data_IF_268199659973
#
_entry.id   IF_268199659973
#
_cell.length_a   1.000
_cell.length_b   1.000
_cell.length_c   1.000
_cell.angle_alpha   90.00
_cell.angle_beta   90.00
_cell.angle_gamma   90.00
#
_symmetry.space_group_name_H-M   'P 1'
#
loop_
_entity.id
_entity.type
_entity.pdbx_description
1 polymer ?
#
# COMPACT_ATOMS: atom_id res chain seq x y z
N UNK A 1 3.13 -6.22 -9.76
CA UNK A 1 1.42 -6.56 -9.63
C UNK A 1 1.14 -7.19 -8.91
N UNK A 2 1.29 -8.29 -8.87
CA UNK A 2 0.91 -9.70 -7.93
C UNK A 2 0.78 -9.18 -6.28
N UNK A 3 1.70 -8.51 -6.23
CA UNK A 3 1.88 -7.97 -4.26
C UNK A 3 0.54 -7.26 -3.90
N UNK A 4 0.12 -6.31 -4.29
CA UNK A 4 -0.63 -4.79 -4.42
C UNK A 4 -1.98 -5.31 -4.52
N UNK A 5 -2.24 -6.39 -5.99
CA UNK A 5 -3.56 -6.92 -5.60
C UNK A 5 -3.93 -8.16 -4.75
N UNK A 6 -2.98 -8.81 -4.36
CA UNK A 6 -3.15 -9.79 -3.79
C UNK A 6 -3.47 -9.02 -1.86
N UNK A 7 -2.55 -7.97 -1.91
CA UNK A 7 -2.77 -7.37 -0.56
C UNK A 7 -4.37 -6.20 -0.60
N UNK A 8 -4.66 -6.01 -1.85
CA UNK A 8 -5.76 -5.31 -2.12
C UNK A 8 -7.05 -6.64 -1.93
N UNK A 9 -7.58 -7.40 -2.14
CA UNK A 9 -7.77 -8.95 -1.94
C UNK A 9 -7.78 -8.72 -0.19
N UNK A 10 -6.94 -8.98 0.64
CA UNK A 10 -7.04 -9.40 1.63
C UNK A 10 -7.59 -7.88 2.50
N UNK A 11 -7.34 -7.37 1.93
CA UNK A 11 -8.06 -5.87 2.83
C UNK A 11 -9.78 -5.68 2.20
N UNK A 12 -10.02 -6.18 1.12
CA UNK A 12 -11.18 -6.00 0.58
C UNK A 12 -12.07 -7.10 1.65
N UNK A 13 -11.51 -8.43 2.15
CA UNK A 13 -12.04 -9.55 2.70
C UNK A 13 -12.32 -9.31 3.86
N UNK A 14 -11.42 -8.53 4.60
CA UNK A 14 -11.31 -7.27 6.22
C UNK A 14 -12.40 -6.50 6.14
N UNK A 15 -12.56 -5.93 4.77
CA UNK A 15 -13.76 -4.46 5.25
C UNK A 15 -14.95 -5.13 4.74
N UNK A 16 -15.36 -6.10 3.84
CA UNK A 16 -16.56 -6.42 3.83
C UNK A 16 -16.69 -7.30 5.03
N UNK A 17 -15.83 -8.02 5.60
CA UNK A 17 -16.27 -8.91 6.97
C UNK A 17 -16.77 -8.07 7.82
N UNK A 18 -16.69 -6.19 8.26
CA UNK A 18 -16.32 -5.83 9.06
C UNK A 18 -17.93 -4.95 8.46
N UNK A 19 -18.40 -4.84 7.11
CA UNK A 19 -19.53 -4.16 7.23
C UNK A 19 -19.48 -2.80 6.80
N UNK A 20 -18.36 -2.50 7.55
CA UNK A 20 -18.15 -1.00 7.44
C UNK A 20 -18.24 -0.48 5.62
N UNK A 21 -17.66 -1.31 5.18
CA UNK A 21 -17.58 -1.09 3.47
C UNK A 21 -18.42 -1.97 2.45
N UNK A 22 -19.81 -1.75 2.99
CA UNK A 22 -20.98 -2.17 2.20
C UNK A 22 -21.00 -1.15 1.39
N UNK A 23 -21.24 -1.92 -0.56
CA UNK A 23 -20.91 -0.86 -1.35
C UNK A 23 -20.06 -0.49 -2.21
N UNK A 24 -18.76 -0.33 -1.04
CA UNK A 24 -17.52 0.00 -1.36
C UNK A 24 -16.41 -0.36 -1.39
N UNK A 25 -16.30 -1.77 -2.37
CA UNK A 25 -15.52 -2.40 -2.25
C UNK A 25 -13.78 -2.21 -2.94
N UNK A 26 -13.95 -1.33 -3.56
CA UNK A 26 -12.63 -0.61 -4.03
C UNK A 26 -12.25 -0.13 -2.91
N UNK A 27 -12.71 0.55 -1.99
CA UNK A 27 -12.51 1.57 -0.82
C UNK A 27 -11.98 1.00 0.19
N UNK A 28 -12.63 -0.44 0.07
CA UNK A 28 -12.07 -1.88 1.17
C UNK A 28 -10.67 -2.21 0.93
N UNK A 29 -10.67 -2.45 -0.56
CA UNK A 29 -9.11 -2.87 -0.49
C UNK A 29 -8.59 -1.70 -0.65
N UNK A 30 -8.22 -0.65 -0.88
CA UNK A 30 -7.73 0.40 -1.10
C UNK A 30 -6.91 0.26 0.82
N UNK A 31 -7.50 0.39 1.64
CA UNK A 31 -7.66 1.08 2.84
C UNK A 31 -6.06 0.59 3.21
N UNK A 32 -5.73 -0.89 2.68
CA UNK A 32 -4.25 -1.46 3.13
C UNK A 32 -3.05 -0.94 2.09
N UNK A 33 -3.81 -0.81 0.85
CA UNK A 33 -2.55 -0.76 -0.05
C UNK A 33 -2.11 0.39 -0.14
N UNK A 34 -3.14 1.81 0.08
CA UNK A 34 -2.62 2.52 -0.18
C UNK A 34 -1.90 3.62 1.02
N UNK A 35 -1.63 3.22 2.11
CA UNK A 35 -0.49 3.33 3.09
C UNK A 35 0.88 2.73 3.15
N UNK A 36 0.65 1.10 2.65
CA UNK A 36 1.59 0.49 2.20
C UNK A 36 2.72 1.30 0.93
N UNK A 37 1.76 1.57 0.12
CA UNK A 37 2.35 2.10 -1.26
C UNK A 37 3.24 3.36 -0.82
N UNK A 38 2.67 3.91 0.37
CA UNK A 38 3.07 5.46 0.60
C UNK A 38 4.09 5.26 1.42
N UNK A 39 4.37 4.24 2.28
CA UNK A 39 5.50 3.69 2.84
C UNK A 39 6.49 3.24 1.96
N UNK A 40 6.31 2.38 0.70
CA UNK A 40 7.49 2.32 -0.07
C UNK A 40 8.09 3.60 -1.03
N UNK A 41 6.89 4.60 -1.00
CA UNK A 41 7.27 5.88 -1.73
C UNK A 41 8.27 6.75 -0.60
N UNK A 42 8.19 6.54 0.80
CA UNK A 42 9.21 7.03 1.93
C UNK A 42 10.22 6.24 1.48
N UNK A 43 10.40 4.84 1.96
CA UNK A 43 11.97 4.07 1.53
C UNK A 43 12.68 4.50 0.04
N UNK A 44 11.55 4.83 -0.71
CA UNK A 44 12.37 5.07 -2.14
C UNK A 44 12.59 6.81 -1.96
N UNK A 45 12.26 7.22 -1.36
CA UNK A 45 13.03 8.54 -0.86
C UNK A 45 13.89 8.51 0.12
N UNK A 46 14.29 7.86 1.09
CA UNK A 46 15.58 8.13 1.89
C UNK A 46 16.40 7.62 1.05
N UNK A 47 16.10 6.44 0.25
CA UNK A 47 16.67 5.70 -0.61
C UNK A 47 17.48 6.94 -1.31
N UNK A 48 16.83 7.77 -2.74
CA UNK A 48 17.18 8.59 -3.07
C UNK A 48 17.99 9.59 -2.49
N UNK A 49 17.67 10.08 -1.35
CA UNK A 49 18.37 11.53 -0.09
C UNK A 49 19.90 10.36 -0.07
N UNK A 50 19.83 9.43 -0.40
CA UNK A 50 21.48 8.79 0.08
C UNK A 50 22.49 9.17 -1.82
N UNK A 51 21.44 9.54 -2.67
CA UNK A 51 21.85 9.82 -3.88
C UNK A 51 22.16 11.25 -4.11
N UNK A 52 21.92 12.30 -3.26
CA UNK A 52 21.79 13.67 -3.28
C UNK A 52 20.62 14.11 -3.92
N UNK A 53 19.35 13.09 -4.16
CA UNK A 53 18.18 13.42 -5.30
C UNK A 53 17.19 13.45 -3.92
N UNK A 54 16.67 15.15 -3.99
CA UNK A 54 16.09 15.65 -3.02
C UNK A 54 14.67 16.32 -3.50
N UNK A 55 14.49 16.29 -4.71
CA UNK A 55 13.16 16.65 -5.43
C UNK A 55 11.26 16.57 -4.89
N UNK A 56 11.86 15.03 -3.80
CA UNK A 56 10.70 14.75 -3.40
C UNK A 56 10.45 15.23 -1.68
N UNK A 57 11.22 15.55 -1.37
CA UNK A 57 11.17 16.29 -0.01
C UNK A 57 10.62 17.42 -0.55
N UNK A 58 10.88 18.53 -1.38
CA UNK A 58 10.38 19.64 -1.76
C UNK A 58 8.47 19.75 -1.78
N UNK A 59 8.29 18.38 -2.83
CA UNK A 59 6.67 17.58 -2.92
C UNK A 59 6.37 17.62 -1.71
N UNK A 60 6.68 17.08 -0.93
CA UNK A 60 6.20 16.81 0.68
C UNK A 60 6.02 17.99 1.35
N UNK A 61 6.98 18.96 1.40
CA UNK A 61 7.13 19.70 2.21
C UNK A 61 5.83 21.24 1.89
N UNK A 62 5.47 20.90 0.63
CA UNK A 62 4.17 22.27 -0.08
C UNK A 62 3.29 22.25 0.94
N UNK A 63 3.24 21.63 1.90
CA UNK A 63 2.36 22.23 2.88
C UNK A 63 0.59 21.96 2.36
N UNK A 64 -0.23 22.89 2.43
CA UNK A 64 -1.59 22.48 1.77
C UNK A 64 -1.69 22.15 -0.06
N UNK A 65 -0.90 22.08 -0.85
CA UNK A 65 -0.51 21.42 -1.88
C UNK A 65 0.04 19.87 -1.50
N UNK A 66 0.54 19.99 -0.71
CA UNK A 66 0.89 18.32 -0.50
C UNK A 66 -0.55 17.50 0.07
N UNK A 67 -1.27 18.21 1.26
CA UNK A 67 -2.60 17.42 0.73
C UNK A 67 -3.14 17.21 -0.33
N UNK A 68 -3.24 18.08 -1.39
CA UNK A 68 -3.68 17.80 -2.64
C UNK A 68 -3.36 16.64 -3.27
N UNK A 69 -1.97 16.61 -3.26
CA UNK A 69 -1.37 15.48 -3.89
C UNK A 69 -1.64 14.31 -3.14
N UNK A 70 -1.42 14.02 -2.36
CA UNK A 70 -2.22 12.90 -1.57
C UNK A 70 -3.36 12.38 -1.56
N UNK A 71 -4.11 13.81 -1.73
CA UNK A 71 -5.71 13.48 -2.51
C UNK A 71 -5.65 12.88 -3.84
N UNK A 72 -5.05 13.53 -4.71
CA UNK A 72 -4.94 13.35 -6.04
C UNK A 72 -4.23 11.82 -6.10
N UNK A 73 -2.95 11.45 -5.47
CA UNK A 73 -2.39 10.06 -5.35
C UNK A 73 -3.78 9.07 -4.92
N UNK A 74 -4.50 9.20 -3.62
CA UNK A 74 -5.51 8.34 -3.27
C UNK A 74 -6.24 8.38 -4.65
N UNK A 75 -7.33 9.35 -5.21
CA UNK A 75 -8.08 9.00 -6.33
C UNK A 75 -7.39 8.31 -7.10
N UNK A 76 -6.20 8.45 -7.58
CA UNK A 76 -5.65 7.63 -8.73
C UNK A 76 -5.50 5.94 -8.35
N UNK A 77 -5.38 6.00 -7.49
CA UNK A 77 -5.50 4.34 -6.93
C UNK A 77 -6.64 3.69 -6.54
N UNK A 78 -7.56 4.73 -6.20
CA UNK A 78 -8.95 4.15 -6.38
C UNK A 78 -9.31 4.10 -7.65
N UNK A 79 -9.17 5.11 -8.52
CA UNK A 79 -9.84 5.06 -10.08
C UNK A 79 -8.80 3.41 -11.06
N UNK A 80 -7.54 3.71 -10.44
CA UNK A 80 -6.68 2.40 -10.98
C UNK A 80 -7.42 1.06 -10.44
N UNK A 81 -8.05 1.16 -9.52
CA UNK A 81 -8.81 -0.58 -9.11
C UNK A 81 -9.93 -0.41 -9.59
N UNK A 82 -10.89 1.17 -9.70
CA UNK A 82 -11.98 1.14 -10.52
C UNK A 82 -11.98 0.97 -12.05
N UNK A 83 -11.23 1.16 -12.50
CA UNK A 83 -11.23 1.48 -14.16
C UNK A 83 -11.19 -0.08 -14.89
N UNK A 84 -11.73 -0.16 -15.74
CA UNK A 84 -12.16 -1.51 -16.56
C UNK A 84 -12.60 -2.79 -15.45
N UNK A 85 -13.23 -2.33 -14.28
CA UNK A 85 -13.74 -3.46 -13.59
C UNK A 85 -12.72 -4.19 -12.41
N UNK A 86 -11.49 -3.72 -12.46
CA UNK A 86 -10.46 -4.18 -12.38
C UNK A 86 -10.47 -4.96 -10.94
N UNK A 87 -10.72 -4.27 -9.84
CA UNK A 87 -11.41 -4.95 -8.79
C UNK A 87 -11.89 -6.07 -8.35
N UNK A 88 -13.13 -6.46 -9.65
CA UNK A 88 -13.65 -7.08 -9.79
C UNK A 88 -12.99 -8.89 -10.05
N UNK A 89 -12.14 -8.55 -11.15
CA UNK A 89 -11.11 -9.54 -12.26
C UNK A 89 -10.31 -9.90 -10.82
N UNK A 90 -9.76 -9.34 -9.56
CA UNK A 90 -8.70 -9.37 -8.57
C UNK A 90 -9.16 -10.21 -7.78
N UNK A 91 -10.47 -9.96 -7.48
CA UNK A 91 -11.37 -10.61 -6.55
C UNK A 91 -11.78 -11.55 -6.70
N UNK A 92 -11.96 -11.75 -7.99
CA UNK A 92 -12.32 -13.43 -9.19
C UNK A 92 -11.37 -14.66 -9.02
N UNK A 93 -10.25 -13.50 -9.50
CA UNK A 93 -8.93 -14.66 -10.04
C UNK A 93 -8.50 -15.62 -8.08
N UNK A 94 -8.43 -14.35 -6.70
CA UNK A 94 -8.09 -14.43 -5.72
C UNK A 94 -8.99 -15.77 -4.68
N UNK A 95 -10.45 -15.46 -4.92
CA UNK A 95 -11.47 -16.45 -4.90
C UNK A 95 -11.41 -17.93 -5.66
N UNK A 96 -10.58 -18.08 -6.55
CA UNK A 96 -10.90 -19.05 -7.46
C UNK A 96 -9.28 -20.20 -7.14
N UNK A 97 -8.24 -19.49 -6.97
CA UNK A 97 -6.78 -19.71 -6.36
C UNK A 97 -7.29 -20.79 -5.46
N UNK A 98 -7.19 -22.01 -5.47
CA UNK A 98 -6.92 -22.81 -3.64
C UNK A 98 -6.15 -22.47 -3.19
N UNK A 99 -6.83 -22.33 -1.68
CA UNK A 99 -6.41 -21.23 -0.38
C UNK A 99 -5.32 -22.69 -0.11
N UNK A 100 -4.25 -21.91 -0.23
CA UNK A 100 -3.17 -22.14 0.99
C UNK A 100 -3.14 -21.79 2.48
N UNK A 101 -2.69 -22.02 3.31
CA UNK A 101 -3.08 -22.06 4.95
C UNK A 101 -3.17 -20.58 5.39
N UNK A 102 -2.30 -19.76 4.29
CA UNK A 102 -1.84 -18.47 4.81
C UNK A 102 -2.69 -17.71 3.85
N UNK A 103 -3.36 -18.05 3.08
CA UNK A 103 -4.55 -17.23 2.16
C UNK A 103 -5.66 -17.45 2.94
N UNK A 104 -5.96 -18.53 3.99
CA UNK A 104 -7.22 -18.26 4.49
C UNK A 104 -7.16 -17.43 6.09
N UNK A 105 -6.30 -16.25 6.02
CA UNK A 105 -6.17 -15.26 7.03
C UNK A 105 -5.41 -13.96 6.84
N UNK A 106 -6.18 -13.23 6.07
CA UNK A 106 -5.60 -12.25 5.71
C UNK A 106 -5.57 -11.06 6.14
N UNK A 107 -5.73 -11.08 7.86
CA UNK A 107 -5.16 -10.41 8.54
C UNK A 107 -3.33 -10.71 8.87
N UNK A 108 -3.21 -11.71 9.03
CA UNK A 108 -1.73 -12.68 9.23
C UNK A 108 -0.62 -11.81 8.01
N UNK A 109 -1.19 -11.60 6.82
CA UNK A 109 -1.28 -11.46 5.50
C UNK A 109 -0.34 -9.87 5.48
N UNK A 110 -1.42 -9.15 6.30
CA UNK A 110 -1.12 -8.01 6.62
C UNK A 110 -0.59 -7.27 7.26
N UNK A 111 -0.05 -8.22 8.90
CA UNK A 111 0.74 -7.92 9.46
C UNK A 111 1.67 -8.16 9.03
N UNK A 112 2.71 -9.40 8.53
CA UNK A 112 3.77 -10.22 7.52
C UNK A 112 4.30 -8.63 6.91
N UNK A 113 3.36 -8.12 6.13
CA UNK A 113 3.38 -6.62 5.06
C UNK A 113 4.14 -5.66 6.52
N UNK A 114 3.60 -5.60 7.30
CA UNK A 114 3.32 -4.06 7.75
C UNK A 114 4.89 -4.20 8.86
N UNK A 115 5.03 -5.94 9.31
CA UNK A 115 5.96 -5.58 10.04
C UNK A 115 7.42 -5.55 8.80
N UNK A 116 7.52 -6.28 7.85
CA UNK A 116 8.56 -6.66 6.80
C UNK A 116 9.04 -5.16 6.53
N UNK A 117 7.94 -4.54 6.06
CA UNK A 117 7.52 -3.17 5.80
C UNK A 117 8.64 -1.47 6.49
N UNK A 118 8.34 -2.03 7.76
CA UNK A 118 9.08 -1.11 9.03
C UNK A 118 10.16 -1.56 9.16
N UNK A 119 10.51 -3.07 9.01
CA UNK A 119 11.77 -3.24 9.45
C UNK A 119 12.79 -2.61 8.52
N UNK A 120 12.22 -3.07 7.09
CA UNK A 120 13.22 -2.36 5.63
C UNK A 120 13.50 -0.67 6.00
N UNK A 121 11.97 0.29 6.22
CA UNK A 121 12.23 1.10 6.61
C UNK A 121 13.36 1.72 7.96
N UNK A 122 13.10 0.89 8.72
CA UNK A 122 14.10 1.46 9.96
C UNK A 122 15.64 0.86 9.07
N UNK A 123 15.95 -0.05 8.36
CA UNK A 123 17.17 -0.24 7.71
C UNK A 123 17.71 0.52 7.38
N UNK A 124 16.86 1.04 6.33
CA UNK A 124 17.21 1.99 5.58
C UNK A 124 17.89 3.20 5.96
N UNK A 125 16.74 4.01 7.31
CA UNK A 125 17.13 5.00 8.10
C UNK A 125 18.20 5.09 8.91
N UNK A 126 18.59 3.81 9.74
CA UNK A 126 20.03 3.39 10.17
C UNK A 126 20.98 3.44 9.04
N UNK A 127 20.90 3.05 7.87
CA UNK A 127 22.12 3.17 6.96
C UNK A 127 22.20 4.62 6.63
N UNK A 128 21.41 5.69 6.35
CA UNK A 128 21.18 7.11 6.25
C UNK A 128 22.11 7.83 6.91
N UNK A 129 21.90 7.13 8.68
CA UNK A 129 22.37 8.01 9.87
C UNK A 129 23.57 7.57 10.25
N UNK A 130 24.57 6.28 9.14
CA UNK A 130 25.70 6.27 9.76
C UNK A 130 25.49 4.86 10.75
N UNK A 131 24.35 4.31 11.41
CA UNK A 131 24.63 3.66 12.63
C UNK A 131 24.85 2.18 12.01
N UNK A 132 24.66 2.49 10.69
CA UNK A 132 24.96 0.82 9.75
C UNK A 132 25.66 1.21 8.60
N UNK A 133 26.84 0.71 8.68
CA UNK A 133 28.06 0.88 8.14
C UNK A 133 28.75 2.96 8.53
#
# INVERSE_FOLDING_TARGET
MILYDYLFYCSYKMGMRSHNFDGLPVLAGMMMVTPNMMLHLAILQVVLQTLEIHWFEELLALGWWGHIIYLGFFVGVYCYYWYNGRYKRIIEKYNLEKNTYWKRHPFVTILLYVITNFVVFFIVVCIKKGYIF
#
